data_IF_600815031026
#
_entry.id   IF_600815031026
#
_cell.length_a   1.000
_cell.length_b   1.000
_cell.length_c   1.000
_cell.angle_alpha   90.00
_cell.angle_beta   90.00
_cell.angle_gamma   90.00
#
_symmetry.space_group_name_H-M   'P 1'
#
loop_
_entity.id
_entity.type
_entity.pdbx_description
1 polymer ?
#
# COMPACT_ATOMS: atom_id res chain seq x y z
N UNK A 1 15.24 15.24 2.41
CA UNK A 1 15.00 16.15 1.49
C UNK A 1 14.48 15.58 -0.05
N UNK A 2 16.00 16.05 -0.40
CA UNK A 2 15.81 15.20 -1.92
C UNK A 2 14.93 14.40 -2.59
N UNK A 3 14.87 12.92 -2.41
CA UNK A 3 14.61 11.97 -2.04
C UNK A 3 12.53 12.22 -2.36
N UNK A 4 12.23 12.51 -0.96
CA UNK A 4 10.86 13.04 -0.82
C UNK A 4 10.08 13.93 -1.70
N UNK A 5 10.77 15.20 -1.73
CA UNK A 5 10.36 15.97 -2.95
C UNK A 5 10.24 15.43 -4.72
N UNK A 6 11.10 14.14 -4.90
CA UNK A 6 11.11 13.80 -6.14
C UNK A 6 9.80 12.89 -5.53
N UNK A 7 9.47 11.89 -4.79
CA UNK A 7 8.58 11.40 -4.73
C UNK A 7 7.01 12.23 -5.00
N UNK A 8 7.32 13.38 -4.28
CA UNK A 8 5.93 14.01 -4.75
C UNK A 8 5.36 14.37 -5.72
N UNK A 9 7.26 14.61 -6.83
CA UNK A 9 7.17 15.12 -8.35
C UNK A 9 6.13 13.88 -9.13
N UNK A 10 6.93 12.77 -8.73
CA UNK A 10 6.25 11.87 -9.03
C UNK A 10 4.87 11.60 -8.90
N UNK A 11 4.57 11.62 -8.10
CA UNK A 11 3.10 11.59 -8.05
C UNK A 11 2.18 12.45 -8.56
N UNK A 12 2.68 14.02 -8.76
CA UNK A 12 2.05 15.14 -9.58
C UNK A 12 1.82 14.56 -10.86
N UNK A 13 3.30 14.80 -11.22
CA UNK A 13 3.17 14.04 -12.88
C UNK A 13 2.53 12.78 -12.82
N UNK A 14 2.70 11.52 -12.47
CA UNK A 14 1.62 10.50 -12.43
C UNK A 14 0.29 11.13 -12.67
N UNK A 15 -0.37 12.00 -11.60
CA UNK A 15 -1.46 12.51 -11.45
C UNK A 15 -1.94 13.26 -12.59
N UNK A 16 -1.05 13.85 -13.36
CA UNK A 16 -0.99 15.01 -14.22
C UNK A 16 -1.52 13.92 -15.97
N UNK A 17 -0.33 13.18 -15.65
CA UNK A 17 -0.44 12.08 -16.91
C UNK A 17 -2.09 11.16 -16.86
N UNK A 18 -2.28 10.60 -15.88
CA UNK A 18 -3.96 10.35 -15.42
C UNK A 18 -4.84 11.12 -16.01
N UNK A 19 -4.41 12.44 -15.43
CA UNK A 19 -6.09 13.22 -16.31
C UNK A 19 -6.27 13.53 -17.62
N UNK A 20 -4.71 13.68 -18.33
CA UNK A 20 -4.83 13.88 -19.55
C UNK A 20 -5.15 12.72 -20.13
N UNK A 21 -4.50 11.71 -19.67
CA UNK A 21 -5.15 10.03 -20.28
C UNK A 21 -6.52 9.86 -20.27
N UNK A 22 -7.31 10.27 -19.43
CA UNK A 22 -8.78 10.52 -18.72
C UNK A 22 -9.47 11.19 -19.88
N UNK A 23 -9.13 12.58 -19.90
CA UNK A 23 -9.65 13.84 -20.63
C UNK A 23 -9.33 13.46 -22.44
N UNK A 24 -8.57 12.39 -22.52
CA UNK A 24 -8.26 11.95 -23.84
C UNK A 24 -9.39 10.88 -24.14
N UNK A 25 -9.18 10.37 -23.97
CA UNK A 25 -10.41 8.65 -23.93
C UNK A 25 -11.32 9.68 -23.51
N UNK A 26 -12.33 10.05 -23.28
CA UNK A 26 -13.39 11.13 -23.38
C UNK A 26 -13.89 12.01 -24.41
N UNK A 27 -12.90 12.53 -24.93
CA UNK A 27 -12.89 13.20 -26.11
C UNK A 27 -12.31 12.41 -27.76
N UNK A 28 -12.26 11.41 -27.82
CA UNK A 28 -11.60 10.44 -28.95
C UNK A 28 -13.18 9.59 -29.33
N UNK A 29 -13.80 9.13 -27.96
CA UNK A 29 -15.00 8.43 -28.64
C UNK A 29 -15.73 8.34 -28.02
N UNK A 30 -17.35 8.07 -28.47
CA UNK A 30 -18.62 7.61 -27.63
C UNK A 30 -18.20 6.41 -26.77
N UNK A 31 -19.13 6.15 -25.92
CA UNK A 31 -19.39 4.75 -24.73
C UNK A 31 -18.32 3.86 -25.34
N UNK A 32 -18.59 3.03 -26.29
CA UNK A 32 -17.68 1.94 -26.65
C UNK A 32 -16.03 2.03 -26.83
N UNK A 33 -15.38 3.43 -26.50
CA UNK A 33 -14.28 3.50 -26.66
C UNK A 33 -13.31 3.82 -25.22
N UNK A 34 -14.71 4.36 -24.43
CA UNK A 34 -14.11 4.53 -22.70
C UNK A 34 -14.14 3.03 -21.97
N UNK A 35 -14.91 2.06 -22.40
CA UNK A 35 -15.13 1.06 -21.72
C UNK A 35 -14.12 -0.13 -21.91
N UNK A 36 -13.44 -0.02 -23.39
CA UNK A 36 -12.35 -0.66 -23.50
C UNK A 36 -10.97 0.24 -23.14
N UNK A 37 -11.45 1.64 -22.58
CA UNK A 37 -9.89 1.88 -21.91
C UNK A 37 -9.58 1.45 -20.49
N UNK A 38 -11.25 1.44 -19.44
CA UNK A 38 -11.25 1.26 -18.48
C UNK A 38 -10.83 -0.57 -18.28
N UNK A 39 -11.31 -1.50 -19.62
CA UNK A 39 -10.61 -2.81 -19.53
C UNK A 39 -9.26 -2.84 -19.37
N UNK A 40 -8.97 -2.02 -20.60
CA UNK A 40 -7.33 -1.86 -20.42
C UNK A 40 -6.73 -1.76 -19.31
N UNK A 41 -7.01 -0.50 -18.56
CA UNK A 41 -6.38 -0.25 -17.34
C UNK A 41 -6.73 -1.25 -16.00
N UNK A 42 -7.88 -2.41 -15.74
CA UNK A 42 -8.06 -2.99 -14.49
C UNK A 42 -7.15 -4.63 -15.08
N UNK A 43 -6.78 -4.82 -16.58
CA UNK A 43 -6.30 -5.68 -16.56
C UNK A 43 -4.66 -5.67 -16.73
N UNK A 44 -4.24 -4.45 -16.86
CA UNK A 44 -2.82 -4.44 -16.46
C UNK A 44 -2.52 -3.82 -15.36
N UNK A 45 -3.49 -3.42 -14.00
CA UNK A 45 -3.34 -3.05 -12.65
C UNK A 45 -3.36 -4.92 -12.50
N UNK A 46 -4.50 -5.78 -12.51
CA UNK A 46 -4.69 -6.95 -11.76
C UNK A 46 -3.26 -7.76 -12.28
N UNK A 47 -2.59 -7.31 -13.19
CA UNK A 47 -1.64 -8.43 -13.75
C UNK A 47 -0.10 -7.58 -13.12
N UNK A 48 -0.48 -6.67 -13.13
CA UNK A 48 1.07 -6.05 -12.09
C UNK A 48 0.77 -6.55 -10.65
N UNK A 49 -0.61 -6.57 -10.00
CA UNK A 49 -0.71 -6.93 -8.71
C UNK A 49 -0.60 -8.07 -8.77
N UNK A 50 -0.49 -9.17 -9.50
CA UNK A 50 -0.33 -10.08 -9.12
C UNK A 50 0.86 -10.88 -9.04
N UNK A 51 1.84 -9.95 -9.98
CA UNK A 51 3.11 -10.10 -10.52
C UNK A 51 3.76 -9.90 -9.00
N UNK A 52 3.15 -8.99 -8.56
CA UNK A 52 3.82 -8.42 -7.23
C UNK A 52 3.80 -9.35 -6.30
N UNK A 53 2.51 -9.72 -6.14
CA UNK A 53 2.52 -11.06 -5.02
C UNK A 53 2.91 -11.92 -5.31
N UNK A 54 2.94 -13.09 -6.43
CA UNK A 54 4.35 -13.85 -7.10
C UNK A 54 5.43 -13.47 -6.49
N UNK A 55 5.63 -12.43 -7.03
CA UNK A 55 7.48 -12.23 -6.12
C UNK A 55 7.53 -12.04 -4.48
N UNK A 56 6.79 -11.19 -4.05
CA UNK A 56 6.52 -11.45 -2.36
C UNK A 56 6.16 -12.69 -2.01
N UNK A 57 5.69 -13.86 -2.72
CA UNK A 57 5.90 -14.86 -2.04
C UNK A 57 7.09 -15.92 -2.42
N UNK A 58 7.45 -15.50 -3.66
CA UNK A 58 8.80 -15.89 -3.46
C UNK A 58 10.41 -15.52 -2.63
N UNK A 59 10.05 -14.15 -2.42
CA UNK A 59 10.61 -13.80 -1.57
C UNK A 59 11.01 -14.16 -0.03
N UNK A 60 9.19 -14.19 -0.04
CA UNK A 60 8.70 -14.94 1.59
C UNK A 60 9.38 -16.41 1.69
N UNK A 61 9.39 -17.07 0.33
CA UNK A 61 10.13 -18.40 0.61
C UNK A 61 11.42 -18.48 1.19
N UNK A 62 12.22 -17.59 -0.05
CA UNK A 62 13.63 -17.61 0.27
C UNK A 62 14.24 -16.90 1.53
N UNK A 63 13.39 -16.17 2.31
CA UNK A 63 13.65 -15.46 3.56
C UNK A 63 14.07 -16.85 4.50
N UNK A 64 12.59 -17.36 4.20
CA UNK A 64 12.50 -18.64 5.02
C UNK A 64 13.75 -19.90 5.29
N UNK A 65 13.66 -19.79 3.69
CA UNK A 65 15.06 -20.63 3.39
C UNK A 65 16.02 -20.70 4.15
N UNK A 66 16.94 -19.55 4.11
CA UNK A 66 17.98 -18.48 4.93
C UNK A 66 17.84 -18.37 5.89
N UNK A 67 16.74 -18.19 6.76
CA UNK A 67 16.31 -17.94 8.47
C UNK A 67 16.61 -19.75 8.87
N UNK A 68 16.42 -20.50 8.21
CA UNK A 68 17.06 -22.11 9.20
C UNK A 68 18.75 -22.20 8.33
N UNK A 69 19.26 -21.85 8.15
CA UNK A 69 20.79 -22.10 7.70
C UNK A 69 21.39 -20.98 7.41
N UNK A 70 21.61 -19.62 8.35
CA UNK A 70 21.71 -18.48 7.69
C UNK A 70 23.27 -18.62 8.24
N UNK A 71 23.91 -19.44 9.11
CA UNK A 71 25.16 -19.34 9.10
C UNK A 71 25.71 -19.77 8.18
N UNK A 72 25.31 -20.72 6.89
CA UNK A 72 25.67 -20.89 5.72
C UNK A 72 25.68 -19.97 4.37
N UNK A 73 25.17 -18.65 4.74
CA UNK A 73 24.87 -17.98 3.74
C UNK A 73 25.46 -16.49 3.97
N UNK A 74 25.32 -16.04 4.92
CA UNK A 74 26.36 -14.64 6.00
C UNK A 74 26.84 -14.84 7.50
N UNK A 75 27.67 -14.05 7.68
CA UNK A 75 27.68 -13.75 9.36
C UNK A 75 26.07 -13.64 9.97
N UNK A 76 25.72 -13.56 11.18
CA UNK A 76 25.21 -12.82 12.23
C UNK A 76 25.02 -11.25 12.43
N UNK A 77 25.79 -10.76 12.30
CA UNK A 77 25.62 -9.44 11.95
C UNK A 77 24.66 -8.90 10.86
N UNK A 78 25.20 -9.17 9.64
CA UNK A 78 24.26 -9.17 8.44
C UNK A 78 23.53 -9.95 7.84
N UNK A 79 23.17 -11.06 8.52
CA UNK A 79 21.80 -12.08 9.03
C UNK A 79 20.59 -11.18 9.32
N UNK A 80 21.07 -10.42 10.45
CA UNK A 80 19.83 -9.62 11.42
C UNK A 80 19.23 -8.04 10.36
N UNK A 81 20.61 -7.39 9.84
CA UNK A 81 20.05 -6.26 8.60
C UNK A 81 19.58 -6.85 7.80
N UNK A 82 20.03 -8.42 7.24
CA UNK A 82 19.32 -8.95 5.70
C UNK A 82 17.81 -9.31 6.37
N UNK A 83 17.25 -9.85 7.20
CA UNK A 83 15.91 -10.47 8.22
C UNK A 83 15.23 -9.12 8.09
N UNK A 84 15.00 -8.17 8.71
CA UNK A 84 14.79 -7.26 8.74
C UNK A 84 14.49 -5.99 7.72
N UNK A 85 15.55 -6.40 6.63
CA UNK A 85 15.01 -5.32 5.39
C UNK A 85 14.16 -6.46 4.56
N UNK A 86 14.51 -7.55 4.38
CA UNK A 86 13.92 -8.74 3.72
C UNK A 86 12.23 -8.58 3.99
N UNK A 87 12.06 -8.71 5.02
CA UNK A 87 10.81 -8.35 6.06
C UNK A 87 10.23 -7.24 4.84
N UNK A 88 10.81 -6.21 5.44
CA UNK A 88 10.21 -5.16 5.39
C UNK A 88 9.95 -4.70 3.23
N UNK A 89 10.59 -5.39 2.72
CA UNK A 89 10.33 -5.33 1.40
C UNK A 89 9.11 -6.50 0.80
N UNK A 90 9.03 -7.64 1.53
CA UNK A 90 7.63 -8.64 1.49
C UNK A 90 6.82 -7.88 1.81
N UNK A 91 7.37 -7.04 2.87
CA UNK A 91 5.37 -6.63 3.08
C UNK A 91 5.10 -5.43 2.40
N UNK A 92 6.06 -4.41 1.54
CA UNK A 92 5.83 -3.58 0.57
C UNK A 92 4.98 -4.32 -0.69
N UNK A 93 5.36 -5.55 -0.82
CA UNK A 93 5.14 -6.09 -1.95
C UNK A 93 3.79 -6.96 -1.87
N UNK A 94 3.65 -6.85 -0.40
CA UNK A 94 1.46 -7.53 0.09
C UNK A 94 0.83 -6.13 -0.17
N UNK A 95 1.65 -5.24 0.37
CA UNK A 95 0.37 -3.76 0.57
C UNK A 95 0.15 -3.49 -0.35
N UNK A 96 1.12 -2.99 -1.49
CA UNK A 96 0.89 -2.57 -3.15
C UNK A 96 -0.08 -3.72 -3.75
N UNK A 97 0.65 -5.13 -3.57
CA UNK A 97 -0.34 -5.89 -4.16
C UNK A 97 -2.13 -6.16 -4.41
N UNK A 98 -2.13 -5.72 -2.52
CA UNK A 98 -3.14 -5.64 -2.29
C UNK A 98 -4.18 -4.75 -2.62
N UNK A 99 -3.83 -3.41 -2.41
CA UNK A 99 -4.18 -1.93 -2.98
C UNK A 99 -4.12 -2.14 -4.04
N UNK A 100 -3.58 -2.57 -5.25
CA UNK A 100 -3.93 -2.71 -6.58
C UNK A 100 -4.64 -3.76 -7.19
N UNK A 101 -4.92 -4.42 -6.75
CA UNK A 101 -6.00 -5.80 -6.57
C UNK A 101 -7.44 -5.61 -6.32
N UNK A 102 -7.54 -4.46 -4.78
CA UNK A 102 -9.01 -3.78 -5.00
C UNK A 102 -9.27 -2.87 -6.01
N UNK A 103 -8.17 -1.64 -6.17
CA UNK A 103 -8.44 -1.44 -7.51
C UNK A 103 -8.87 -1.34 -8.32
N UNK A 104 -8.21 -2.52 -9.34
CA UNK A 104 -8.70 -3.53 -10.26
C UNK A 104 -10.04 -4.18 -9.87
N UNK A 105 -9.98 -4.64 -8.87
CA UNK A 105 -11.67 -5.18 -8.96
C UNK A 105 -13.30 -4.18 -9.11
N UNK A 106 -12.50 -2.99 -8.30
CA UNK A 106 -13.41 -1.67 -8.28
C UNK A 106 -13.77 -1.21 -9.54
N UNK A 107 -12.74 -1.14 -10.48
CA UNK A 107 -13.30 -0.40 -11.84
C UNK A 107 -14.06 -1.27 -13.05
N UNK A 108 -14.22 -2.88 -12.91
CA UNK A 108 -15.53 -3.03 -13.55
C UNK A 108 -16.80 -3.59 -12.83
N UNK A 109 -16.78 -3.03 -11.50
CA UNK A 109 -17.89 -2.99 -10.79
C UNK A 109 -18.32 -1.95 -10.83
N UNK A 110 -17.91 -0.90 -11.40
CA UNK A 110 -18.45 0.56 -11.42
C UNK A 110 -18.59 1.02 -12.94
N UNK A 111 -17.81 0.69 -13.88
CA UNK A 111 -17.90 0.91 -15.24
C UNK A 111 -18.21 0.63 -16.07
N UNK A 112 -17.34 -0.68 -16.43
CA UNK A 112 -18.00 -2.15 -17.37
C UNK A 112 -18.27 -3.35 -16.71
N UNK A 113 -19.02 -3.96 -16.88
CA UNK A 113 -19.55 -5.24 -16.80
C UNK A 113 -18.22 -6.59 -17.17
N UNK A 114 -17.11 -6.89 -16.91
CA UNK A 114 -16.73 -7.94 -17.89
C UNK A 114 -16.12 -9.04 -16.28
N UNK A 115 -16.77 -10.10 -16.46
CA UNK A 115 -16.64 -11.53 -15.59
C UNK A 115 -15.50 -11.99 -15.67
N UNK A 116 -14.76 -12.26 -16.49
CA UNK A 116 -13.58 -13.11 -16.46
C UNK A 116 -12.56 -12.01 -15.74
N UNK A 117 -12.25 -10.15 -16.00
CA UNK A 117 -11.33 -9.92 -15.50
C UNK A 117 -12.06 -9.63 -13.61
N UNK A 118 -13.35 -9.67 -13.40
CA UNK A 118 -13.69 -9.49 -12.43
C UNK A 118 -13.13 -10.72 -11.22
N UNK A 119 -13.64 -11.89 -12.01
CA UNK A 119 -13.52 -13.10 -11.19
C UNK A 119 -11.39 -13.43 -11.28
N UNK A 120 -11.08 -12.59 -11.91
CA UNK A 120 -9.39 -12.89 -11.73
C UNK A 120 -8.78 -11.48 -10.56
N UNK A 121 -9.25 -10.48 -10.78
CA UNK A 121 -9.35 -9.46 -9.77
C UNK A 121 -9.76 -10.23 -8.74
N UNK A 122 -10.68 -10.91 -8.33
CA UNK A 122 -11.26 -11.32 -7.14
C UNK A 122 -10.36 -12.41 -6.68
N UNK A 123 -9.49 -13.05 -7.12
CA UNK A 123 -8.98 -13.95 -7.25
C UNK A 123 -7.39 -13.48 -6.23
N UNK A 124 -6.93 -12.51 -7.11
CA UNK A 124 -5.24 -11.77 -7.10
C UNK A 124 -5.62 -11.37 -5.68
N UNK A 125 -6.90 -10.73 -5.29
CA UNK A 125 -7.55 -9.91 -4.02
C UNK A 125 -7.18 -10.84 -2.76
N UNK A 126 -7.89 -11.99 -2.76
CA UNK A 126 -7.92 -13.26 -2.32
C UNK A 126 -6.86 -13.75 -1.77
N UNK A 127 -5.61 -13.87 -2.73
CA UNK A 127 -4.37 -14.25 -2.40
C UNK A 127 -3.61 -13.41 -1.52
N UNK A 128 -3.65 -11.99 -2.02
CA UNK A 128 -3.10 -10.99 -1.23
C UNK A 128 -3.64 -10.61 -0.18
N UNK A 129 -4.84 -10.97 0.38
CA UNK A 129 -5.26 -10.70 1.44
C UNK A 129 -4.21 -12.11 2.43
N UNK A 130 -4.52 -13.19 2.18
CA UNK A 130 -3.89 -14.42 3.04
C UNK A 130 -2.42 -14.07 2.98
N UNK A 131 -1.73 -13.36 1.37
CA UNK A 131 -0.83 -13.16 1.72
C UNK A 131 0.00 -12.15 2.60
N UNK A 132 -0.42 -10.90 2.98
CA UNK A 132 -0.23 -9.99 4.14
C UNK A 132 -0.50 -10.72 5.55
N UNK A 133 -1.84 -11.70 5.94
CA UNK A 133 -2.10 -12.05 7.02
C UNK A 133 -1.01 -13.52 7.16
N UNK A 134 -0.26 -13.68 6.57
CA UNK A 134 1.15 -15.15 6.91
C UNK A 134 2.28 -13.99 6.66
N UNK A 135 2.42 -13.05 5.96
CA UNK A 135 3.76 -11.75 5.97
C UNK A 135 3.23 -11.46 7.58
N UNK A 136 2.54 -10.84 8.24
CA UNK A 136 2.60 -10.19 9.49
C UNK A 136 2.67 -11.30 10.52
N UNK A 137 2.37 -12.92 10.48
CA UNK A 137 2.87 -13.65 10.97
C UNK A 137 4.59 -13.96 11.34
N UNK A 138 5.22 -13.45 9.77
CA UNK A 138 6.66 -14.39 9.71
C UNK A 138 7.51 -13.26 10.89
N UNK A 139 7.10 -12.58 10.91
CA UNK A 139 8.52 -11.52 12.08
C UNK A 139 8.66 -12.42 13.58
N UNK A 140 7.46 -13.08 13.59
CA UNK A 140 7.40 -14.06 14.85
C UNK A 140 8.10 -15.57 14.96
N UNK A 141 8.12 -15.43 13.43
CA UNK A 141 8.96 -16.63 12.94
C UNK A 141 10.59 -16.39 12.59
N UNK A 142 10.51 -15.29 12.47
CA UNK A 142 11.93 -14.44 12.37
C UNK A 142 13.15 -14.52 13.41
N UNK A 143 11.93 -13.87 15.08
CA UNK A 143 12.50 -13.31 15.84
C UNK A 143 11.46 -14.29 17.20
N UNK A 144 12.09 -15.53 17.41
CA UNK A 144 11.04 -16.77 18.01
C UNK A 144 11.94 -16.23 19.66
N UNK A 145 12.88 -15.51 19.76
CA UNK A 145 13.61 -15.14 21.21
C UNK A 145 12.64 -13.77 21.63
N UNK A 146 11.73 -13.12 20.83
CA UNK A 146 10.97 -11.95 21.42
C UNK A 146 9.59 -11.82 21.72
N UNK A 147 9.40 -12.89 22.01
CA UNK A 147 8.17 -12.93 22.25
C UNK A 147 7.12 -11.92 21.82
N UNK A 148 7.47 -11.85 20.34
CA UNK A 148 6.68 -10.76 19.93
C UNK A 148 4.97 -10.76 19.98
N UNK A 149 3.97 -9.52 20.53
CA UNK A 149 2.82 -9.97 20.97
C UNK A 149 2.14 -10.09 18.87
N UNK A 150 1.16 -10.90 19.28
CA UNK A 150 -0.09 -11.20 17.70
C UNK A 150 -0.64 -9.90 17.72
N UNK A 151 -0.95 -9.41 16.33
CA UNK A 151 -1.51 -8.67 15.78
C UNK A 151 -2.96 -8.79 16.48
N UNK A 152 -3.57 -9.63 17.07
CA UNK A 152 -4.85 -9.80 17.46
C UNK A 152 -4.55 -9.68 19.03
N UNK A 153 -3.40 -9.02 19.62
CA UNK A 153 -3.87 -8.83 21.00
C UNK A 153 -4.23 -7.61 21.50
N UNK A 154 -5.04 -8.12 22.66
CA UNK A 154 -5.08 -6.91 23.54
C UNK A 154 -3.35 -5.87 23.42
N UNK A 155 -4.10 -4.51 23.56
CA UNK A 155 -2.92 -3.44 23.28
C UNK A 155 -1.42 -3.82 22.55
N UNK A 156 -1.95 -4.23 21.74
CA UNK A 156 -0.40 -4.81 20.64
C UNK A 156 0.71 -3.65 20.54
N UNK A 157 0.51 -2.32 20.31
CA UNK A 157 1.22 -1.39 20.29
C UNK A 157 2.13 -1.15 21.46
N UNK A 158 1.36 -1.19 22.80
CA UNK A 158 2.55 -1.10 23.68
C UNK A 158 3.43 -1.99 24.19
N UNK A 159 2.51 -3.17 23.73
CA UNK A 159 3.36 -4.74 24.62
C UNK A 159 4.77 -4.81 23.28
N UNK A 160 4.24 -4.34 21.61
CA UNK A 160 5.27 -4.47 20.43
C UNK A 160 6.58 -3.56 20.99
N UNK A 161 6.19 -2.29 21.84
CA UNK A 161 7.00 -1.42 22.31
C UNK A 161 7.67 -1.48 23.22
N UNK A 162 7.29 -2.36 24.40
CA UNK A 162 7.72 -2.87 25.32
C UNK A 162 8.82 -4.42 24.87
N UNK A 163 8.85 -4.86 23.76
CA UNK A 163 9.66 -5.75 23.32
C UNK A 163 10.87 -5.34 22.20
N UNK A 164 10.55 -4.31 22.19
CA UNK A 164 11.65 -3.11 21.33
C UNK A 164 12.81 -2.72 21.91
N UNK A 165 14.15 -2.81 21.63
CA UNK A 165 14.70 -2.28 22.18
C UNK A 165 14.93 -0.55 21.83
N UNK A 166 15.56 0.59 22.38
CA UNK A 166 15.70 1.73 22.74
C UNK A 166 16.27 2.27 21.31
N UNK A 167 16.93 2.02 20.49
CA UNK A 167 17.38 1.74 19.37
C UNK A 167 16.30 1.59 18.46
N UNK A 168 15.65 0.71 18.32
CA UNK A 168 14.35 0.47 17.04
C UNK A 168 12.99 1.19 17.52
N UNK A 169 12.56 1.51 19.01
CA UNK A 169 11.89 2.57 19.33
C UNK A 169 11.99 3.86 18.64
N UNK A 170 13.37 4.44 18.85
CA UNK A 170 13.58 5.55 18.45
C UNK A 170 12.98 5.33 16.63
N UNK A 171 13.99 4.49 15.48
CA UNK A 171 13.63 4.35 14.58
C UNK A 171 12.31 3.79 13.97
N UNK A 172 11.22 3.90 14.77
CA UNK A 172 9.80 2.93 14.50
C UNK A 172 9.08 4.73 14.78
N UNK A 173 9.58 5.08 16.09
CA UNK A 173 8.98 6.70 16.54
C UNK A 173 9.37 7.48 15.17
N UNK A 174 10.08 7.66 15.11
CA UNK A 174 10.72 8.61 13.94
C UNK A 174 10.11 8.07 12.21
N UNK A 175 10.04 7.00 12.00
CA UNK A 175 8.92 6.41 10.90
C UNK A 175 7.42 7.05 11.03
N UNK A 176 7.09 6.37 12.24
CA UNK A 176 5.33 7.02 12.39
C UNK A 176 5.78 8.69 12.34
N UNK A 177 6.36 8.93 12.66
CA UNK A 177 6.32 10.72 12.99
C UNK A 177 6.31 11.18 10.92
N UNK A 178 7.62 10.42 10.65
CA UNK A 178 7.60 10.68 9.08
C UNK A 178 6.45 10.57 7.94
N UNK A 179 5.50 9.08 8.59
CA UNK A 179 4.69 8.64 7.92
C UNK A 179 3.34 9.54 7.96
N UNK A 180 2.91 9.71 9.41
CA UNK A 180 2.02 10.59 9.82
C UNK A 180 2.10 11.58 8.77
N UNK A 181 2.86 12.49 9.27
CA UNK A 181 3.45 14.04 8.09
C UNK A 181 3.08 13.83 6.67
N UNK A 182 3.88 12.91 6.45
CA UNK A 182 3.40 12.40 4.82
C UNK A 182 2.04 11.96 4.45
N UNK A 183 1.38 11.44 5.09
CA UNK A 183 -0.29 10.96 4.90
C UNK A 183 -0.78 12.11 4.88
N UNK A 184 -0.74 13.26 5.64
CA UNK A 184 -1.85 14.51 6.04
C UNK A 184 -1.14 15.14 4.63
N UNK A 185 0.20 15.35 4.21
CA UNK A 185 0.51 16.12 3.01
C UNK A 185 -0.36 15.48 2.01
N UNK A 186 -0.40 14.02 1.84
CA UNK A 186 -1.30 12.97 0.74
C UNK A 186 -2.33 13.22 0.40
N UNK A 187 -3.10 13.31 2.20
CA UNK A 187 -4.64 13.80 1.97
C UNK A 187 -4.92 14.88 1.45
N UNK A 188 -3.99 16.20 1.55
CA UNK A 188 -4.74 17.22 1.25
C UNK A 188 -3.66 17.31 0.01
N UNK A 189 -2.96 17.03 -0.81
CA UNK A 189 -2.77 17.15 -2.07
C UNK A 189 -4.07 15.76 -2.83
N UNK A 190 -4.43 14.75 -2.32
CA UNK A 190 -5.48 14.31 -2.65
C UNK A 190 -6.68 15.12 -3.17
N UNK A 191 -6.98 15.77 -2.41
CA UNK A 191 -8.00 16.76 -1.90
C UNK A 191 -8.18 17.94 -3.24
N UNK A 192 -7.12 18.56 -3.37
CA UNK A 192 -6.62 19.45 -4.23
C UNK A 192 -6.54 19.21 -5.68
N UNK A 193 -6.12 17.75 -5.54
CA UNK A 193 -6.31 16.60 -7.38
C UNK A 193 -7.69 16.74 -7.65
N UNK A 194 -8.20 16.52 -6.49
CA UNK A 194 -9.73 15.67 -6.49
C UNK A 194 -11.04 17.14 -7.39
N UNK A 195 -10.72 18.41 -6.31
CA UNK A 195 -11.31 19.52 -6.91
C UNK A 195 -10.49 19.67 -8.38
N UNK A 196 -9.50 19.66 -8.57
CA UNK A 196 -9.17 20.22 -9.89
C UNK A 196 -9.72 19.23 -10.60
N UNK A 197 -10.01 17.97 -10.69
CA UNK A 197 -10.37 16.68 -11.80
C UNK A 197 -11.88 17.49 -11.93
N UNK A 198 -12.61 18.03 -10.62
CA UNK A 198 -13.90 18.25 -11.01
C UNK A 198 -14.63 19.02 -11.96
N UNK A 199 -13.17 20.69 -11.40
CA UNK A 199 -13.78 21.86 -11.94
C UNK A 199 -13.18 21.38 -13.54
N UNK A 200 -12.71 20.49 -13.85
CA UNK A 200 -11.82 20.51 -15.22
C UNK A 200 -12.81 19.17 -16.08
N UNK A 201 -13.17 18.26 -15.23
CA UNK A 201 -13.95 17.58 -15.79
C UNK A 201 -15.80 17.75 -16.17
N UNK A 202 -15.73 18.87 -15.06
CA UNK A 202 -17.87 18.91 -14.43
C UNK A 202 -18.24 17.56 -13.64
N UNK A 203 -17.59 16.59 -13.77
CA UNK A 203 -18.12 15.57 -12.80
C UNK A 203 -17.94 15.63 -11.02
N UNK A 204 -19.03 15.57 -10.55
CA UNK A 204 -18.65 15.58 -8.76
C UNK A 204 -17.66 15.17 -8.38
N UNK A 205 -16.99 15.41 -7.24
CA UNK A 205 -15.72 14.30 -6.78
C UNK A 205 -16.27 14.80 -5.11
N UNK A 206 -17.16 16.01 -4.64
CA UNK A 206 -18.32 16.09 -3.38
C UNK A 206 -17.91 15.42 -2.57
N UNK A 207 -18.12 13.63 -2.79
CA UNK A 207 -18.30 13.29 -1.94
C UNK A 207 -16.67 12.58 -1.26
N UNK A 208 -16.18 11.78 -1.81
CA UNK A 208 -14.73 11.62 -1.82
C UNK A 208 -13.62 12.94 -1.07
N UNK A 209 -14.02 14.30 -1.41
CA UNK A 209 -13.38 15.42 -0.72
C UNK A 209 -13.93 15.65 0.81
N UNK A 210 -15.21 15.22 1.07
CA UNK A 210 -15.58 15.22 2.04
C UNK A 210 -14.93 13.73 3.32
N UNK A 211 -15.09 12.72 2.50
CA UNK A 211 -14.66 11.62 2.94
C UNK A 211 -13.30 11.62 3.72
N UNK A 212 -12.23 12.46 2.61
CA UNK A 212 -10.81 12.60 2.38
C UNK A 212 -10.76 13.86 3.76
N UNK A 213 -11.70 14.70 4.00
CA UNK A 213 -11.21 15.38 5.21
C UNK A 213 -12.01 14.91 6.17
N UNK A 214 -13.14 13.86 6.42
CA UNK A 214 -13.07 13.24 7.61
C UNK A 214 -11.98 12.07 7.98
N UNK A 215 -11.39 11.45 7.13
CA UNK A 215 -9.90 10.95 7.70
C UNK A 215 -9.13 12.03 8.02
N UNK A 216 -8.56 13.21 7.70
CA UNK A 216 -8.00 13.90 7.77
C UNK A 216 -8.13 14.12 9.18
N UNK A 217 -9.28 15.18 9.96
CA UNK A 217 -9.74 15.07 10.98
C UNK A 217 -9.28 14.15 12.05
N UNK A 218 -10.00 13.28 11.67
CA UNK A 218 -10.30 11.84 12.67
C UNK A 218 -8.45 11.53 13.13
N UNK A 219 -7.54 11.42 11.89
CA UNK A 219 -6.09 11.37 11.90
C UNK A 219 -5.32 12.35 12.93
N UNK A 220 -5.52 13.29 12.82
CA UNK A 220 -5.10 14.74 13.56
C UNK A 220 -5.98 14.67 14.88
N UNK A 221 -6.80 13.98 15.43
CA UNK A 221 -7.70 14.21 16.66
C UNK A 221 -6.96 12.84 17.52
N UNK A 222 -6.73 11.66 16.77
CA UNK A 222 -6.09 10.65 17.42
C UNK A 222 -4.94 10.85 17.65
N UNK A 223 -4.20 11.68 17.06
CA UNK A 223 -2.51 12.22 17.39
C UNK A 223 -2.81 12.70 18.29
N UNK A 224 -3.24 14.01 18.69
CA UNK A 224 -3.61 14.54 19.37
C UNK A 224 -3.79 13.99 21.04
N UNK A 225 -4.95 13.10 20.88
CA UNK A 225 -4.94 12.15 21.85
C UNK A 225 -4.41 10.89 22.75
N UNK A 226 -3.14 10.68 22.03
CA UNK A 226 -2.15 10.12 22.28
C UNK A 226 -1.08 11.26 23.19
N UNK A 227 -0.72 12.43 22.54
CA UNK A 227 0.07 13.11 23.62
C UNK A 227 -0.33 13.74 24.77
N UNK A 228 -1.74 13.49 25.14
CA UNK A 228 -2.09 13.73 26.56
C UNK A 228 -2.14 12.74 27.19
#
# INVERSE_FOLDING_TARGET
MRKTLKMFLYLIIGAAVGLLISSTARSIGGDVSTDRFYLGVSITTTIVAAFLIVLGIFQYRRLLTVAKDYVKYMDEDSYDKYRYNKHNEIQIYGVIGFVLSLVSLAIPLITYFNLSVLLFSFIVYIVSIIFLTRTTKLINKLYPERNLPQPSDKNYTDKLLLASDEGERHIMTTALYKTFSLTQVGIFVGILLLIAYSMLTGESQIFSIIILGIIMMVLLQSFKSTIK
#
